data_IF_122265656131
#
_entry.id   IF_122265656131
#
_cell.length_a   1.000
_cell.length_b   1.000
_cell.length_c   1.000
_cell.angle_alpha   90.00
_cell.angle_beta   90.00
_cell.angle_gamma   90.00
#
_symmetry.space_group_name_H-M   'P 1'
#
loop_
_entity.id
_entity.type
_entity.pdbx_description
1 polymer ?
#
# COMPACT_ATOMS: atom_id res chain seq x y z
N UNK A 1 -19.84 -19.50 -1.15
CA UNK A 1 -19.39 -18.41 -2.07
C UNK A 1 -18.14 -19.55 -2.49
N UNK A 2 -18.04 -19.34 -3.61
CA UNK A 2 -16.73 -20.63 -4.36
C UNK A 2 -15.54 -19.71 -4.07
N UNK A 3 -14.75 -20.17 -4.01
CA UNK A 3 -13.12 -19.45 -3.68
C UNK A 3 -12.76 -18.89 -4.77
N UNK A 4 -12.97 -18.62 -6.24
CA UNK A 4 -13.45 -18.31 -7.15
C UNK A 4 -13.59 -16.54 -7.64
N UNK A 5 -15.00 -16.26 -6.53
CA UNK A 5 -15.48 -15.40 -6.40
C UNK A 5 -14.28 -14.76 -5.53
N UNK A 6 -13.53 -15.05 -4.75
CA UNK A 6 -12.69 -14.34 -3.41
C UNK A 6 -11.51 -14.30 -4.25
N UNK A 7 -11.10 -14.39 -4.67
CA UNK A 7 -10.04 -14.67 -5.65
C UNK A 7 -10.30 -13.25 -6.62
N UNK A 8 -11.22 -13.29 -7.47
CA UNK A 8 -11.56 -11.99 -8.72
C UNK A 8 -11.28 -10.77 -7.48
N UNK A 9 -12.20 -10.95 -6.35
CA UNK A 9 -12.05 -9.56 -5.52
C UNK A 9 -10.99 -8.74 -5.26
N UNK A 10 -9.98 -9.74 -4.24
CA UNK A 10 -8.97 -9.93 -3.74
C UNK A 10 -7.87 -8.63 -4.34
N UNK A 11 -7.75 -8.54 -5.34
CA UNK A 11 -6.63 -7.63 -5.92
C UNK A 11 -7.25 -6.42 -6.53
N UNK A 12 -8.99 -6.32 -6.37
CA UNK A 12 -9.59 -4.44 -6.11
C UNK A 12 -9.38 -4.35 -4.92
N UNK A 13 -9.18 -5.07 -3.21
CA UNK A 13 -9.25 -4.83 -1.87
C UNK A 13 -7.81 -4.02 -2.18
N UNK A 14 -6.88 -4.78 -2.34
CA UNK A 14 -5.49 -4.44 -2.19
C UNK A 14 -5.38 -3.12 -3.22
N UNK A 15 -5.60 -2.88 -4.35
CA UNK A 15 -5.39 -1.42 -4.71
C UNK A 15 -6.28 -0.57 -4.54
N UNK A 16 -7.37 -0.53 -3.70
CA UNK A 16 -7.89 0.37 -3.00
C UNK A 16 -7.34 0.98 -1.44
N UNK A 17 -6.43 -0.11 -1.04
CA UNK A 17 -5.98 -0.32 0.11
C UNK A 17 -4.24 0.46 -0.15
N UNK A 18 -3.88 0.29 -1.33
CA UNK A 18 -3.10 0.76 -1.80
C UNK A 18 -2.91 2.46 -2.08
N UNK A 19 -4.01 2.27 -2.62
CA UNK A 19 -4.69 3.86 -2.69
C UNK A 19 -4.54 4.86 -1.66
N UNK A 20 -5.19 4.35 -0.48
CA UNK A 20 -5.01 4.89 0.81
C UNK A 20 -3.49 4.98 1.30
N UNK A 21 -3.01 4.28 1.30
CA UNK A 21 -1.10 4.37 1.82
C UNK A 21 -0.67 5.37 1.51
N UNK A 22 -0.88 5.74 -0.32
CA UNK A 22 -0.28 6.82 -1.17
C UNK A 22 -0.81 8.10 -0.35
N UNK A 23 -2.22 7.60 -0.18
CA UNK A 23 -3.07 9.70 0.43
C UNK A 23 -1.66 9.75 1.56
N UNK A 24 -2.33 8.42 2.66
CA UNK A 24 -1.28 9.03 3.71
C UNK A 24 0.22 9.17 3.85
N UNK A 25 1.08 8.68 3.03
CA UNK A 25 2.00 9.12 2.68
C UNK A 25 2.32 10.53 2.72
N UNK A 26 1.25 11.10 1.24
CA UNK A 26 1.43 12.15 0.82
C UNK A 26 0.95 13.51 2.12
N UNK A 27 -0.23 12.95 2.71
CA UNK A 27 -0.39 13.70 4.32
C UNK A 27 0.80 13.86 5.61
N UNK A 28 1.59 13.22 5.22
CA UNK A 28 2.68 12.80 5.73
C UNK A 28 3.74 13.78 5.76
N UNK A 29 4.17 13.97 4.33
CA UNK A 29 5.05 14.68 3.83
C UNK A 29 4.52 16.21 3.21
N UNK A 30 3.70 16.31 3.03
CA UNK A 30 3.05 17.90 2.39
C UNK A 30 2.72 18.48 3.83
N UNK A 31 1.31 17.33 4.57
CA UNK A 31 0.58 18.58 5.63
C UNK A 31 -0.47 19.26 5.41
N UNK A 32 -1.12 18.93 3.95
CA UNK A 32 -2.01 19.55 3.12
C UNK A 32 -2.83 19.07 2.54
N UNK A 33 -4.42 19.03 2.90
CA UNK A 33 -5.68 18.05 2.61
C UNK A 33 -5.41 18.08 0.98
N UNK A 34 -5.32 19.38 0.43
CA UNK A 34 -5.30 18.97 -0.87
C UNK A 34 -4.25 18.52 -2.03
N UNK A 35 -3.31 18.23 -1.52
CA UNK A 35 -2.29 17.15 -2.02
C UNK A 35 -2.62 15.75 -1.84
N UNK A 36 -3.11 15.78 -0.88
CA UNK A 36 -3.61 14.72 -0.53
C UNK A 36 -4.83 14.16 -1.44
N UNK A 37 -5.95 14.61 -1.32
CA UNK A 37 -6.82 14.45 -2.52
C UNK A 37 -6.16 14.26 -4.14
N UNK A 38 -5.28 15.40 -4.39
CA UNK A 38 -4.69 15.43 -5.47
C UNK A 38 -3.83 13.92 -5.93
N UNK A 39 -2.96 13.56 -4.77
CA UNK A 39 -2.39 12.47 -5.22
C UNK A 39 -3.32 10.85 -4.80
N UNK A 40 -4.22 11.09 -3.90
CA UNK A 40 -5.31 9.80 -4.44
C UNK A 40 -5.98 9.84 -5.66
N UNK A 41 -6.12 11.15 -5.84
CA UNK A 41 -7.26 10.79 -7.18
C UNK A 41 -6.42 10.56 -8.51
N UNK A 42 -4.99 11.26 -8.71
CA UNK A 42 -4.21 10.64 -9.32
C UNK A 42 -3.57 9.16 -9.86
N UNK A 43 -3.69 8.75 -8.53
CA UNK A 43 -3.16 7.03 -8.24
C UNK A 43 -4.00 6.14 -8.63
N UNK A 44 -5.43 6.59 -8.43
CA UNK A 44 -6.12 6.16 -8.57
C UNK A 44 -6.79 5.64 -10.05
N UNK A 45 -6.11 6.40 -10.99
CA UNK A 45 -6.40 6.64 -12.46
C UNK A 45 -5.19 6.05 -12.99
N UNK A 46 -4.06 6.03 -12.40
CA UNK A 46 -3.27 5.61 -13.31
C UNK A 46 -2.93 4.36 -13.73
N UNK A 47 -2.86 3.88 -15.19
CA UNK A 47 -2.85 2.59 -16.01
C UNK A 47 -2.21 2.06 -15.12
N UNK A 48 -0.72 1.96 -15.10
CA UNK A 48 0.07 1.09 -13.94
C UNK A 48 -0.21 0.39 -12.75
N UNK A 49 -1.07 0.86 -12.08
CA UNK A 49 -1.80 0.50 -10.79
C UNK A 49 -2.80 -0.23 -11.10
N UNK A 50 -3.92 0.18 -11.95
CA UNK A 50 -4.82 -0.46 -12.10
C UNK A 50 -4.68 -1.71 -12.93
N UNK A 51 -3.43 -2.04 -13.91
CA UNK A 51 -3.49 -2.56 -14.61
C UNK A 51 -2.70 -4.26 -13.74
N UNK A 52 -2.30 -3.62 -12.67
CA UNK A 52 -2.01 -4.79 -11.76
C UNK A 52 -3.01 -4.82 -10.14
N UNK A 53 -4.18 -4.35 -10.86
CA UNK A 53 -5.13 -4.30 -9.41
C UNK A 53 -6.66 -4.83 -9.81
N UNK A 54 -6.59 -4.97 -10.79
CA UNK A 54 -7.73 -5.36 -11.92
C UNK A 54 -8.75 -6.59 -11.02
N UNK A 55 -9.73 -6.13 -10.96
CA UNK A 55 -10.56 -7.29 -10.66
C UNK A 55 -10.62 -8.94 -11.94
N UNK A 56 -9.91 -9.97 -11.15
CA UNK A 56 -9.44 -11.23 -11.49
C UNK A 56 -8.53 -11.01 -11.78
N UNK A 57 -7.26 -10.54 -11.87
CA UNK A 57 -6.07 -10.99 -11.67
C UNK A 57 -5.35 -11.04 -10.77
N UNK A 58 -5.40 -12.34 -10.43
CA UNK A 58 -4.66 -12.66 -9.21
C UNK A 58 -3.71 -12.92 -8.84
N UNK A 59 -2.74 -12.04 -9.10
CA UNK A 59 -1.58 -11.80 -8.85
C UNK A 59 -0.31 -11.56 -7.78
N UNK A 60 0.38 -12.09 -7.67
CA UNK A 60 1.01 -11.54 -6.06
C UNK A 60 1.88 -10.02 -6.26
N UNK A 61 1.62 -9.56 -7.21
CA UNK A 61 2.19 -8.06 -7.91
C UNK A 61 0.71 -7.75 -7.14
N UNK A 62 -0.34 -7.27 -6.85
CA UNK A 62 -0.67 -6.32 -6.10
C UNK A 62 -1.03 -6.46 -4.68
N UNK A 63 -0.58 -7.32 -3.93
CA UNK A 63 -0.46 -7.36 -2.72
C UNK A 63 1.41 -7.48 -2.12
N UNK A 64 1.62 -7.16 -3.11
CA UNK A 64 3.33 -6.84 -2.90
C UNK A 64 3.10 -5.15 -2.88
N UNK A 65 2.87 -4.99 -4.23
CA UNK A 65 2.90 -3.32 -3.90
C UNK A 65 1.81 -2.42 -2.82
N UNK A 66 0.85 -2.88 -2.21
CA UNK A 66 0.22 -2.39 -0.80
C UNK A 66 1.10 -2.83 -0.16
N UNK A 67 1.77 -3.72 0.60
CA UNK A 67 2.99 -3.90 1.25
C UNK A 67 4.04 -3.27 1.52
N UNK A 68 4.75 -2.65 0.11
CA UNK A 68 5.06 -2.04 -0.58
C UNK A 68 5.55 -0.49 -0.20
N UNK A 69 4.22 0.24 0.20
CA UNK A 69 2.96 1.54 -0.19
C UNK A 69 3.56 1.39 1.63
N UNK A 70 2.89 0.40 2.28
CA UNK A 70 2.78 0.14 3.85
C UNK A 70 4.09 0.49 4.55
N UNK A 71 4.86 -0.51 3.86
CA UNK A 71 6.60 -0.18 4.66
C UNK A 71 6.82 1.33 4.25
N UNK A 72 6.57 2.03 3.00
CA UNK A 72 7.01 3.53 3.13
C UNK A 72 6.51 4.50 4.07
N UNK A 73 5.42 4.05 4.04
CA UNK A 73 4.12 4.76 5.52
C UNK A 73 5.07 4.78 6.93
N UNK A 74 5.14 3.46 6.87
CA UNK A 74 5.81 3.04 8.23
C UNK A 74 7.24 3.57 8.31
N UNK A 75 8.49 3.39 7.43
CA UNK A 75 9.07 4.26 7.16
C UNK A 75 9.28 5.45 7.61
N UNK A 76 8.74 6.83 7.00
CA UNK A 76 8.39 7.66 6.55
C UNK A 76 7.95 8.12 8.49
N UNK A 77 6.77 7.27 8.99
CA UNK A 77 6.56 7.79 10.47
C UNK A 77 7.24 7.57 11.55
N UNK A 78 8.70 6.31 11.46
CA UNK A 78 9.68 6.25 11.87
C UNK A 78 10.26 7.28 12.07
N UNK A 79 10.86 7.59 11.15
CA UNK A 79 11.84 8.90 11.15
C UNK A 79 11.67 10.01 11.56
N UNK A 80 10.16 10.47 11.46
CA UNK A 80 9.34 11.32 12.35
C UNK A 80 9.43 11.59 13.75
N UNK A 81 9.26 10.32 14.82
CA UNK A 81 9.53 9.61 16.18
C UNK A 81 10.47 9.18 16.51
N UNK A 82 11.16 9.95 17.39
CA UNK A 82 12.43 9.69 18.22
C UNK A 82 11.93 8.12 19.38
N UNK A 83 10.69 7.72 19.43
CA UNK A 83 10.56 7.56 20.41
C UNK A 83 9.60 6.08 19.57
N UNK A 84 9.56 5.78 18.53
CA UNK A 84 8.63 4.76 17.71
C UNK A 84 9.49 3.51 17.26
N UNK A 85 10.42 2.88 18.29
CA UNK A 85 10.77 1.80 18.24
C UNK A 85 10.07 0.34 18.11
N UNK A 86 8.83 0.14 18.23
CA UNK A 86 7.60 -0.76 18.05
C UNK A 86 7.40 -0.81 16.22
N UNK A 87 7.42 0.63 15.69
CA UNK A 87 6.69 0.81 14.66
C UNK A 87 8.20 0.55 13.30
N UNK A 88 9.34 0.78 14.03
CA UNK A 88 10.46 0.23 13.25
C UNK A 88 10.90 -1.57 13.26
N UNK A 89 10.72 -2.08 14.24
CA UNK A 89 10.21 -3.21 14.41
C UNK A 89 9.43 -4.01 13.27
N UNK A 90 7.96 -3.20 13.39
CA UNK A 90 6.96 -3.71 12.33
C UNK A 90 7.61 -3.46 10.68
N UNK A 91 8.37 -2.66 10.92
CA UNK A 91 8.95 -2.24 9.25
C UNK A 91 9.84 -3.30 9.04
N UNK A 92 10.50 -3.77 10.23
CA UNK A 92 11.83 -4.78 9.80
C UNK A 92 10.63 -6.57 9.66
N UNK A 93 9.57 -6.78 10.03
CA UNK A 93 8.91 -7.71 10.12
C UNK A 93 8.49 -7.84 8.92
N UNK A 94 7.89 -6.27 8.26
CA UNK A 94 7.48 -6.57 6.65
C UNK A 94 8.28 -6.60 5.85
N UNK A 95 9.73 -5.76 5.93
CA UNK A 95 10.86 -6.29 5.24
C UNK A 95 11.32 -7.92 5.57
N UNK A 96 11.19 -8.55 6.41
CA UNK A 96 11.80 -9.90 6.46
C UNK A 96 10.69 -10.38 5.74
N UNK A 97 9.32 -10.45 5.55
CA UNK A 97 8.57 -11.43 5.06
C UNK A 97 8.73 -11.37 3.38
N UNK A 98 9.03 -10.05 2.93
CA UNK A 98 9.55 -9.90 1.20
C UNK A 98 10.44 -10.26 1.25
N UNK A 99 11.33 -10.76 2.04
CA UNK A 99 12.60 -11.50 2.12
C UNK A 99 12.72 -12.86 1.61
N UNK A 100 11.44 -13.11 2.76
CA UNK A 100 11.43 -14.97 3.26
C UNK A 100 10.33 -15.88 2.49
N UNK A 101 9.99 -15.00 1.21
CA UNK A 101 9.38 -15.86 0.13
C UNK A 101 8.34 -15.76 -0.73
N UNK A 102 9.20 -15.05 -1.75
CA UNK A 102 8.43 -15.12 -3.59
C UNK A 102 9.50 -14.08 -4.04
#
# INVERSE_FOLDING_TARGET
MSINAVCVYIPAWFGVVATLLNALITYEISGSLLAVAVAAYTFSMVPAHTMRSMAGEFDNECIAVAAMLLCFHLWIRSLRNARSWPVGLVTELESGIRLSGL
#
